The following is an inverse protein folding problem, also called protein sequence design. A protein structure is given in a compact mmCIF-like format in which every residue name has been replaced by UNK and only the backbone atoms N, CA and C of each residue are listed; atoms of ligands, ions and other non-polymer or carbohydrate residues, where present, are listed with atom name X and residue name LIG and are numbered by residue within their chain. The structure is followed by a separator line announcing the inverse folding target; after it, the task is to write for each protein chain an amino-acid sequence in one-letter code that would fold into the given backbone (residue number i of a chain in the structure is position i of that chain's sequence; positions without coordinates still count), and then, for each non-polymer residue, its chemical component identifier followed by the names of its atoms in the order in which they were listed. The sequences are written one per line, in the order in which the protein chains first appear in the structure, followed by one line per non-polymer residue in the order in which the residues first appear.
data_IF_892853632198
#
_entry.id   IF_892853632198
#
_cell.length_a   1.000
_cell.length_b   1.000
_cell.length_c   1.000
_cell.angle_alpha   90.00
_cell.angle_beta   90.00
_cell.angle_gamma   90.00
#
_symmetry.space_group_name_H-M   'P 1'
#
loop_
_entity.id
_entity.type
_entity.pdbx_description
1 polymer ?
#
# COMPACT_ATOMS: atom_id res chain seq x y z
N UNK A 1 18.14 -4.25 4.74
CA UNK A 1 16.68 -2.99 4.69
C UNK A 1 16.12 -4.23 5.23
N UNK A 2 15.81 -5.06 4.20
CA UNK A 2 14.31 -5.85 4.48
C UNK A 2 14.67 -6.13 6.30
N UNK A 3 16.01 -7.04 6.25
CA UNK A 3 15.94 -7.82 8.13
C UNK A 3 15.33 -6.55 9.26
N UNK A 4 15.42 -5.14 8.61
CA UNK A 4 15.52 -4.07 9.73
C UNK A 4 13.70 -3.78 9.54
N UNK A 5 13.35 -3.70 8.55
CA UNK A 5 11.77 -3.92 8.57
C UNK A 5 11.22 -5.01 9.19
N UNK A 6 11.47 -6.19 8.73
CA UNK A 6 10.75 -7.33 9.21
C UNK A 6 10.97 -6.99 10.92
N UNK A 7 12.33 -6.45 11.65
CA UNK A 7 12.09 -6.72 12.86
C UNK A 7 11.31 -5.61 13.06
N UNK A 8 11.37 -4.10 12.72
CA UNK A 8 10.42 -3.17 12.92
C UNK A 8 8.62 -3.45 13.18
N UNK A 9 8.62 -4.39 11.95
CA UNK A 9 7.07 -4.53 11.67
C UNK A 9 6.50 -5.78 12.92
N UNK A 10 7.58 -6.67 13.24
CA UNK A 10 7.38 -7.54 14.39
C UNK A 10 7.49 -7.13 15.62
N UNK A 11 8.10 -6.16 15.96
CA UNK A 11 7.87 -5.36 16.90
C UNK A 11 6.71 -4.39 17.38
N UNK A 12 6.39 -3.70 16.03
CA UNK A 12 5.35 -2.72 16.24
C UNK A 12 4.18 -3.57 16.14
N UNK A 13 3.76 -4.85 15.65
CA UNK A 13 3.14 -5.48 15.59
C UNK A 13 2.55 -6.14 17.58
N UNK A 14 3.51 -6.64 18.01
CA UNK A 14 4.14 -6.76 19.47
C UNK A 14 2.81 -6.00 20.11
N UNK A 15 3.80 -4.72 20.22
CA UNK A 15 3.59 -3.58 20.83
C UNK A 15 2.05 -2.77 20.54
N UNK A 16 1.10 -3.78 19.34
CA UNK A 16 0.30 -3.23 18.88
C UNK A 16 0.26 -1.88 18.46
N UNK A 17 1.50 -0.85 17.72
CA UNK A 17 1.19 -0.27 17.08
C UNK A 17 0.80 -0.14 15.73
N UNK A 18 0.01 0.11 15.48
CA UNK A 18 -1.11 -0.09 14.25
C UNK A 18 -0.36 0.93 12.83
N UNK A 19 -0.33 2.28 13.65
CA UNK A 19 0.58 3.14 12.47
C UNK A 19 1.34 2.42 11.85
N UNK A 20 2.55 2.05 13.09
CA UNK A 20 4.07 2.05 12.54
C UNK A 20 3.86 0.34 11.60
N UNK A 21 2.91 -0.56 11.83
CA UNK A 21 2.53 -1.86 11.24
C UNK A 21 2.20 -1.33 10.06
N UNK A 22 1.84 -0.47 9.26
CA UNK A 22 0.77 0.17 8.50
C UNK A 22 1.72 0.24 7.38
N UNK A 23 2.69 1.41 8.12
CA UNK A 23 4.10 2.26 7.34
C UNK A 23 4.92 0.85 6.57
N UNK A 24 5.17 0.04 7.57
CA UNK A 24 6.35 -0.61 7.53
C UNK A 24 5.62 -1.56 5.96
N UNK A 25 4.40 -1.80 5.93
CA UNK A 25 3.43 -2.58 4.73
C UNK A 25 3.16 -1.96 3.91
N UNK A 26 3.03 -0.61 3.92
CA UNK A 26 2.89 0.19 2.41
C UNK A 26 4.01 0.65 2.27
N UNK A 27 5.24 0.83 2.75
CA UNK A 27 6.78 0.93 2.12
C UNK A 27 6.91 -0.34 1.64
N UNK A 28 6.61 -1.79 1.60
CA UNK A 28 6.84 -2.76 1.19
C UNK A 28 5.97 -2.51 -0.34
N UNK A 29 4.99 -2.02 -0.20
CA UNK A 29 3.91 -2.40 -1.39
C UNK A 29 4.24 -1.38 -2.40
N UNK A 30 4.71 -0.06 -1.97
CA UNK A 30 5.72 0.73 -2.83
C UNK A 30 6.91 0.20 -3.58
N UNK A 31 7.69 -0.66 -2.36
CA UNK A 31 8.81 -1.39 -3.20
C UNK A 31 8.39 -2.10 -3.96
N UNK A 32 7.52 -2.93 -3.89
CA UNK A 32 7.04 -4.23 -5.31
C UNK A 32 6.11 -3.23 -6.52
N UNK A 33 5.74 -2.77 -5.85
CA UNK A 33 4.86 -1.45 -7.08
C UNK A 33 6.54 -1.09 -7.83
N UNK A 34 7.29 -0.65 -7.68
CA UNK A 34 8.33 0.20 -8.33
C UNK A 34 9.68 -1.51 -9.02
N UNK A 35 9.37 -2.39 -8.29
CA UNK A 35 9.94 -3.30 -9.50
C UNK A 35 8.95 -3.99 -10.45
N UNK A 36 7.45 -3.57 -10.10
CA UNK A 36 6.84 -4.46 -11.39
C UNK A 36 6.89 -3.09 -12.59
N UNK A 37 6.92 -1.78 -12.30
CA UNK A 37 7.04 -0.79 -13.05
C UNK A 37 8.27 -0.75 -13.48
N UNK A 38 8.92 -0.69 -13.19
CA UNK A 38 10.76 0.04 -13.28
C UNK A 38 11.00 -0.95 -13.63
N UNK A 39 11.41 -2.27 -13.42
CA UNK A 39 11.64 -3.49 -13.73
C UNK A 39 11.72 -4.36 -12.23
N UNK A 40 12.33 -5.85 -12.96
CA UNK A 40 12.64 -6.70 -11.42
C UNK A 40 10.97 -7.80 -12.06
N UNK A 41 10.00 -7.70 -12.99
CA UNK A 41 9.34 -8.58 -13.53
C UNK A 41 9.56 -8.69 -14.96
N UNK A 42 9.55 -9.77 -15.24
CA UNK A 42 9.82 -10.23 -16.87
C UNK A 42 8.18 -11.34 -17.46
N UNK A 43 8.09 -10.96 -18.39
CA UNK A 43 6.93 -11.70 -19.00
C UNK A 43 7.33 -13.33 -18.69
N UNK A 44 5.79 -14.33 -18.12
CA UNK A 44 5.78 -15.56 -17.95
C UNK A 44 7.11 -15.69 -16.58
N UNK A 45 7.63 -14.74 -16.01
CA UNK A 45 8.18 -14.72 -14.46
C UNK A 45 7.52 -15.52 -13.47
N UNK A 46 8.07 -16.27 -12.57
CA UNK A 46 7.84 -16.61 -10.90
C UNK A 46 8.30 -15.21 -10.42
N UNK A 47 9.06 -14.52 -11.09
CA UNK A 47 9.80 -13.36 -9.71
C UNK A 47 8.41 -12.42 -9.36
N UNK A 48 8.13 -12.03 -8.40
CA UNK A 48 7.60 -11.88 -7.39
C UNK A 48 6.10 -12.00 -7.46
N UNK A 49 5.31 -13.26 -8.33
CA UNK A 49 4.20 -13.74 -8.18
C UNK A 49 3.10 -13.87 -6.99
N UNK A 50 4.07 -14.61 -6.07
CA UNK A 50 3.31 -14.57 -4.84
C UNK A 50 3.47 -13.22 -4.05
N UNK A 51 4.62 -12.27 -4.20
CA UNK A 51 3.90 -11.26 -3.48
C UNK A 51 3.22 -10.56 -4.25
N UNK A 52 2.86 -10.56 -5.54
CA UNK A 52 1.98 -9.63 -6.11
C UNK A 52 0.53 -10.22 -5.65
N UNK A 53 0.69 -11.31 -5.69
CA UNK A 53 -0.99 -11.69 -5.10
C UNK A 53 -1.04 -11.36 -3.55
N UNK A 54 -0.11 -11.55 -2.89
CA UNK A 54 -0.75 -10.82 -1.32
C UNK A 54 -0.73 -9.75 -1.20
N UNK A 55 -0.14 -8.99 -1.96
CA UNK A 55 -0.34 -7.14 -2.27
C UNK A 55 -1.79 -7.21 -2.70
N UNK A 56 -2.17 -7.93 -3.57
CA UNK A 56 -3.57 -7.85 -4.22
C UNK A 56 -4.46 -7.93 -3.21
N UNK A 57 -4.25 -9.15 -1.76
CA UNK A 57 -5.18 -9.76 -0.95
C UNK A 57 -5.38 -8.32 0.18
N UNK A 58 -4.02 -8.28 0.19
CA UNK A 58 -3.95 -6.63 1.06
C UNK A 58 -4.78 -5.23 0.70
N UNK A 59 -4.35 -4.74 -0.71
CA UNK A 59 -4.77 -3.95 -1.44
C UNK A 59 -6.76 -4.10 -1.26
N UNK A 60 -7.02 -5.05 -1.31
CA UNK A 60 -8.34 -5.22 -1.61
C UNK A 60 -9.12 -5.16 -0.17
N UNK A 61 -8.50 -5.06 1.02
CA UNK A 61 -9.16 -4.71 2.40
C UNK A 61 -8.44 -3.12 2.62
N UNK A 62 -7.33 -2.85 2.29
CA UNK A 62 -6.97 -1.30 2.45
C UNK A 62 -7.60 -0.17 1.80
N UNK A 63 -7.80 -0.52 0.04
CA UNK A 63 -8.38 0.44 -0.84
C UNK A 63 -9.87 1.03 -0.11
N UNK A 64 -10.73 -0.09 -0.39
CA UNK A 64 -11.90 0.13 0.79
C UNK A 64 -12.34 0.65 1.77
N UNK A 65 -10.88 0.65 2.84
CA UNK A 65 -11.12 1.17 4.11
C UNK A 65 -10.68 2.92 4.32
N UNK A 66 -9.74 3.19 3.13
CA UNK A 66 -9.33 4.12 3.09
C UNK A 66 -10.40 5.14 2.06
N UNK A 67 -11.11 4.69 0.99
CA UNK A 67 -11.86 5.10 0.71
C UNK A 67 -13.57 5.19 1.50
N UNK A 68 -13.56 4.60 2.69
CA UNK A 68 -14.71 4.41 3.56
C UNK A 68 -13.98 6.10 4.37
N UNK A 69 -12.90 5.68 4.62
CA UNK A 69 -12.48 7.15 5.62
C UNK A 69 -12.47 8.15 4.97
N UNK A 70 -12.26 8.76 3.73
CA UNK A 70 -11.84 9.81 3.01
C UNK A 70 -13.68 9.79 2.47
N UNK A 71 -14.64 9.15 2.51
CA UNK A 71 -16.23 9.74 2.00
C UNK A 71 -16.58 9.82 3.94
N UNK A 72 -16.06 9.65 4.74
CA UNK A 72 -16.33 10.03 6.33
C UNK A 72 -16.32 11.33 6.70
N UNK A 73 -15.10 11.56 5.86
CA UNK A 73 -14.07 12.84 6.72
C UNK A 73 -14.13 13.65 5.54
N UNK A 74 -15.23 14.16 4.60
CA UNK A 74 -15.31 15.18 3.10
C UNK A 74 -15.00 16.24 2.90
N UNK A 75 -15.15 16.70 4.21
CA UNK A 75 -14.71 18.31 4.38
C UNK A 75 -13.31 18.42 4.62
N UNK A 76 -12.46 17.33 5.03
CA UNK A 76 -10.72 17.48 5.23
C UNK A 76 -9.78 17.71 3.82
N UNK A 77 -9.57 19.19 3.96
CA UNK A 77 -8.85 19.76 2.81
C UNK A 77 -7.60 18.77 2.41
N UNK A 78 -7.07 18.30 2.80
CA UNK A 78 -5.70 17.35 3.17
C UNK A 78 -5.38 16.34 1.94
N UNK A 79 -7.03 15.95 1.91
CA UNK A 79 -6.99 14.75 0.73
C UNK A 79 -6.28 14.85 -0.63
N UNK A 80 -6.19 15.85 -0.86
CA UNK A 80 -5.24 16.54 -2.11
C UNK A 80 -6.54 17.02 -3.11
N UNK A 81 -5.86 17.80 -4.34
CA UNK A 81 -6.66 17.93 -5.61
C UNK A 81 -6.75 16.52 -6.16
N UNK A 82 -7.94 16.13 -6.60
CA UNK A 82 -7.63 14.67 -7.61
C UNK A 82 -6.82 15.17 -8.91
N UNK A 83 -6.16 14.31 -9.19
CA UNK A 83 -5.50 14.23 -10.38
C UNK A 83 -6.32 14.35 -12.05
N UNK A 84 -7.12 13.55 -11.56
CA UNK A 84 -8.15 13.35 -12.87
C UNK A 84 -9.27 14.25 -12.39
N UNK A 85 -9.59 15.59 -11.79
CA UNK A 85 -10.78 16.14 -11.65
C UNK A 85 -12.18 15.61 -12.74
N UNK A 86 -13.80 15.48 -12.13
CA UNK A 86 -14.45 15.58 -12.59
C UNK A 86 -14.66 16.73 -13.66
N UNK A 87 -15.22 16.15 -15.00
CA UNK A 87 -15.28 17.51 -16.10
C UNK A 87 -16.66 16.96 -16.42
N UNK A 88 -17.39 18.60 -15.62
CA UNK A 88 -18.79 18.67 -16.47
C UNK A 88 -19.23 18.54 -17.81
N UNK A 89 -20.10 18.10 -18.40
CA UNK A 89 -20.29 18.01 -19.81
C UNK A 89 -21.24 19.35 -19.67
#
# INVERSE_FOLDING_TARGET
MFAAAKKKANFAFEEQETAEVLEVVFGHLYTLRNQLIHGGSTYDSSANRKQLEDACALLSLFVPAMVKIMLRNDDEPTWGKPYYPYVQQ
#
